data_IF_888860427762
#
_entry.id   IF_888860427762
#
_cell.length_a   1.000
_cell.length_b   1.000
_cell.length_c   1.000
_cell.angle_alpha   90.00
_cell.angle_beta   90.00
_cell.angle_gamma   90.00
#
_symmetry.space_group_name_H-M   'P 1'
#
loop_
_entity.id
_entity.type
_entity.pdbx_description
1 polymer ?
#
# COMPACT_ATOMS: atom_id res chain seq x y z
N UNK A 1 -0.71 19.31 8.65
CA UNK A 1 -0.56 18.55 7.68
C UNK A 1 -1.44 17.97 7.81
N UNK A 2 -1.73 18.20 5.87
CA UNK A 2 -3.42 17.66 5.30
C UNK A 2 -3.48 16.25 4.60
N UNK A 3 -4.12 15.83 4.17
CA UNK A 3 -4.10 14.44 3.44
C UNK A 3 -3.18 14.43 2.25
N UNK A 4 -2.99 15.88 1.62
CA UNK A 4 -2.62 15.63 0.17
C UNK A 4 -0.79 15.78 0.56
N UNK A 5 -0.55 15.44 1.96
CA UNK A 5 1.39 15.55 2.50
C UNK A 5 1.28 13.88 1.98
N UNK A 6 0.27 12.85 2.21
CA UNK A 6 0.61 11.65 2.65
C UNK A 6 0.17 10.81 1.30
N UNK A 7 -1.48 10.75 0.84
CA UNK A 7 -1.86 10.44 0.07
C UNK A 7 -2.11 11.23 -1.02
N UNK A 8 -1.56 10.85 -3.11
CA UNK A 8 -1.85 11.84 -3.98
C UNK A 8 -2.74 11.03 -4.55
N UNK A 9 -3.50 11.27 -5.63
CA UNK A 9 -4.47 10.94 -6.67
C UNK A 9 -3.53 10.61 -7.76
N UNK A 10 -3.29 9.32 -8.22
CA UNK A 10 -2.27 9.50 -9.39
C UNK A 10 -3.40 9.17 -10.66
N UNK A 11 -4.83 9.27 -11.03
CA UNK A 11 -5.52 9.10 -12.13
C UNK A 11 -6.11 8.04 -12.03
N UNK A 12 -5.21 6.92 -11.90
CA UNK A 12 -5.66 5.39 -11.89
C UNK A 12 -5.47 4.86 -10.57
N UNK A 13 -5.27 5.71 -9.38
CA UNK A 13 -4.93 5.06 -8.23
C UNK A 13 -4.36 5.87 -7.20
N UNK A 14 -3.99 5.21 -6.23
CA UNK A 14 -3.56 5.98 -4.68
C UNK A 14 -1.61 5.68 -4.59
N UNK A 15 -1.10 7.10 -4.42
CA UNK A 15 0.31 7.44 -3.60
C UNK A 15 0.36 7.49 -2.40
N UNK A 16 0.87 6.13 -1.58
CA UNK A 16 0.80 6.70 0.06
C UNK A 16 2.20 6.86 0.36
N UNK A 17 2.60 7.58 1.03
CA UNK A 17 3.80 8.40 1.35
C UNK A 17 4.13 7.82 2.90
N UNK A 18 4.68 6.32 3.14
CA UNK A 18 4.50 6.00 4.40
C UNK A 18 5.51 6.68 5.92
N UNK A 19 6.43 7.80 4.82
CA UNK A 19 7.25 8.23 5.87
C UNK A 19 6.70 9.64 6.19
N UNK A 20 5.61 10.20 5.61
CA UNK A 20 4.79 11.13 6.02
C UNK A 20 4.38 11.43 7.42
N UNK A 21 4.47 10.49 8.28
CA UNK A 21 4.00 10.22 9.03
C UNK A 21 5.04 9.04 10.17
N UNK A 22 5.29 9.60 11.71
CA UNK A 22 5.85 8.82 12.82
C UNK A 22 5.59 7.39 12.99
N UNK A 23 3.94 7.46 12.88
CA UNK A 23 3.08 6.35 13.18
C UNK A 23 2.13 5.60 11.89
N UNK A 24 3.16 5.23 10.18
CA UNK A 24 2.06 5.17 9.55
C UNK A 24 1.01 4.28 9.36
N UNK A 25 0.72 3.01 9.99
CA UNK A 25 0.30 2.01 10.56
C UNK A 25 -0.80 2.36 11.70
N UNK A 26 -0.81 3.02 12.17
CA UNK A 26 -1.72 3.66 12.88
C UNK A 26 -2.60 4.54 12.43
N UNK A 27 -2.02 5.62 11.20
CA UNK A 27 -2.69 6.08 10.25
C UNK A 27 -3.30 5.30 9.35
N UNK A 28 -3.11 3.90 8.88
CA UNK A 28 -3.56 3.61 7.91
C UNK A 28 -5.18 2.80 8.41
N UNK A 29 -4.80 2.16 9.65
CA UNK A 29 -5.61 1.72 11.14
C UNK A 29 -6.89 2.87 11.05
N UNK A 30 -6.82 4.03 11.12
CA UNK A 30 -7.95 4.90 11.49
C UNK A 30 -8.35 4.96 9.99
N UNK A 31 -7.80 5.27 8.79
CA UNK A 31 -8.41 5.61 7.60
C UNK A 31 -9.30 3.89 7.22
N UNK A 32 -9.50 2.90 7.86
CA UNK A 32 -10.25 1.32 7.81
C UNK A 32 -9.24 1.09 6.96
N UNK A 33 -7.92 0.59 6.65
CA UNK A 33 -7.50 -0.16 5.79
C UNK A 33 -7.45 -1.77 6.93
N UNK A 34 -7.65 -2.89 5.93
CA UNK A 34 -7.72 -4.12 6.85
C UNK A 34 -6.25 -4.51 7.95
N UNK A 35 -6.41 -5.56 8.34
CA UNK A 35 -5.66 -6.20 9.37
C UNK A 35 -4.34 -6.64 8.39
N UNK A 36 -4.61 -6.78 7.32
CA UNK A 36 -4.18 -7.96 6.26
C UNK A 36 -3.15 -6.67 5.70
N UNK A 37 -4.07 -5.98 5.02
CA UNK A 37 -3.25 -4.83 4.07
C UNK A 37 -2.16 -3.62 5.55
N UNK A 38 -2.04 -3.83 6.47
CA UNK A 38 -1.43 -3.35 7.65
C UNK A 38 -0.06 -4.22 7.65
N UNK A 39 -0.75 -5.36 8.14
CA UNK A 39 0.71 -6.46 7.58
C UNK A 39 1.45 -6.35 7.03
N UNK A 40 0.57 -6.07 5.37
CA UNK A 40 1.69 -6.15 4.18
C UNK A 40 2.49 -5.00 4.62
N UNK A 41 1.83 -3.88 4.92
CA UNK A 41 2.78 -2.60 4.77
C UNK A 41 3.59 -2.58 5.62
N UNK A 42 3.77 -3.28 7.09
CA UNK A 42 4.79 -3.54 8.03
C UNK A 42 5.71 -4.13 7.94
N UNK A 43 5.46 -4.75 6.67
CA UNK A 43 6.37 -5.87 6.31
C UNK A 43 7.33 -5.48 4.99
N UNK A 44 6.93 -4.77 4.32
CA UNK A 44 7.38 -3.88 3.00
C UNK A 44 8.14 -2.48 4.12
N UNK A 45 7.85 -1.66 4.57
CA UNK A 45 8.63 -0.75 5.53
C UNK A 45 10.00 -1.64 6.28
N UNK A 46 9.27 -2.38 7.01
CA UNK A 46 10.71 -3.02 7.82
C UNK A 46 11.37 -4.00 7.48
N UNK A 47 11.43 -4.78 6.53
CA UNK A 47 12.24 -5.43 5.71
C UNK A 47 12.84 -5.39 4.22
N UNK A 48 11.87 -4.06 3.74
CA UNK A 48 12.67 -3.66 2.69
C UNK A 48 12.57 -2.17 2.44
N UNK A 49 12.29 -1.49 3.93
CA UNK A 49 12.68 0.04 3.26
C UNK A 49 11.80 0.88 2.72
N UNK A 50 10.67 0.18 2.29
CA UNK A 50 9.53 0.52 1.59
C UNK A 50 9.19 1.92 1.98
N UNK A 51 8.82 3.34 2.03
CA UNK A 51 8.84 4.57 1.89
C UNK A 51 7.33 5.15 1.08
N UNK A 52 7.23 4.45 0.20
CA UNK A 52 6.29 4.78 -0.87
C UNK A 52 5.59 3.80 -1.64
N UNK A 53 3.72 3.48 -1.11
CA UNK A 53 3.56 2.51 -1.91
C UNK A 53 2.28 3.23 -2.78
N UNK A 54 2.12 2.89 -4.26
CA UNK A 54 1.44 3.05 -5.46
C UNK A 54 0.29 2.36 -5.26
N UNK A 55 -0.93 2.15 -5.15
CA UNK A 55 -1.99 1.50 -5.57
C UNK A 55 -2.88 1.96 -6.91
N UNK A 56 -2.62 0.57 -7.72
CA UNK A 56 -2.90 1.24 -9.26
C UNK A 56 -4.02 0.27 -9.68
N UNK A 57 -5.28 0.55 -10.06
CA UNK A 57 -6.45 -0.24 -10.93
C UNK A 57 -5.98 -0.64 -11.95
N UNK A 58 -5.17 0.28 -12.82
CA UNK A 58 -4.48 -0.24 -14.46
C UNK A 58 -2.93 -0.34 -14.21
N UNK A 59 -2.73 -1.46 -12.88
CA UNK A 59 -1.30 -2.48 -12.89
C UNK A 59 -1.75 -3.74 -13.97
N UNK A 60 -0.80 -3.54 -14.57
CA UNK A 60 -0.48 -4.49 -15.41
C UNK A 60 0.27 -5.88 -14.92
N UNK A 61 -0.36 -6.94 -15.13
CA UNK A 61 0.50 -8.34 -14.64
C UNK A 61 1.96 -8.82 -15.36
N UNK A 62 3.18 -8.65 -14.31
CA UNK A 62 4.76 -8.67 -15.10
C UNK A 62 4.78 -10.52 -15.13
N UNK A 63 5.01 -10.24 -16.11
CA UNK A 63 5.69 -11.66 -17.11
C UNK A 63 6.72 -11.82 -16.47
N UNK A 64 6.48 -13.70 -15.71
CA UNK A 64 7.95 -14.00 -14.96
C UNK A 64 8.04 -13.85 -13.34
N UNK A 65 6.75 -12.80 -13.11
CA UNK A 65 6.61 -12.58 -11.51
C UNK A 65 5.76 -13.16 -10.95
N UNK A 66 5.59 -13.74 -9.75
CA UNK A 66 4.53 -14.50 -9.05
C UNK A 66 3.79 -13.53 -8.16
N UNK A 67 2.35 -13.82 -8.93
CA UNK A 67 0.87 -13.29 -8.39
C UNK A 67 0.34 -13.58 -6.90
N UNK A 68 0.34 -13.26 -5.78
CA UNK A 68 -0.30 -13.26 -4.78
C UNK A 68 -1.73 -12.89 -4.92
N UNK A 69 -2.80 -13.74 -5.53
CA UNK A 69 -4.11 -13.62 -5.37
C UNK A 69 -4.98 -14.16 -4.41
N UNK A 70 -6.78 -14.17 -4.37
CA UNK A 70 -7.14 -15.12 -4.29
C UNK A 70 -7.03 -16.37 -4.01
N UNK A 71 -6.72 -17.17 -4.04
CA UNK A 71 -6.82 -18.89 -4.24
C UNK A 71 -8.31 -18.78 -4.69
N UNK A 72 -8.43 -19.29 -6.01
CA UNK A 72 -9.40 -19.63 -6.69
C UNK A 72 -9.24 -20.90 -6.31
N UNK A 73 -10.63 -21.28 -5.84
CA UNK A 73 -10.95 -22.64 -5.64
C UNK A 73 -11.62 -23.26 -6.80
N UNK A 74 -10.96 -23.59 -7.65
CA UNK A 74 -11.84 -24.55 -8.87
C UNK A 74 -12.03 -26.12 -8.55
#
# INVERSE_FOLDING_TARGET
MGDAEWIHLTGTGYLVRLSAYSFPLLVLKKRGFSKSARKLVYVLMRRFDVSLIHFDCCGEVLKGVAVHGPSVSG
#
